data_IF_707854074522
#
_entry.id   IF_707854074522
#
_cell.length_a   1.000
_cell.length_b   1.000
_cell.length_c   1.000
_cell.angle_alpha   90.00
_cell.angle_beta   90.00
_cell.angle_gamma   90.00
#
_symmetry.space_group_name_H-M   'P 1'
#
loop_
_entity.id
_entity.type
_entity.pdbx_description
1 polymer ?
#
# COMPACT_ATOMS: atom_id res chain seq x y z
N UNK A 1 44.02 40.02 71.48
CA UNK A 1 42.93 40.34 69.89
C UNK A 1 43.43 39.23 68.76
N UNK A 2 42.49 37.87 69.17
CA UNK A 2 43.45 36.82 67.81
C UNK A 2 41.78 35.79 68.35
N UNK A 3 40.90 35.53 69.39
CA UNK A 3 39.77 34.69 69.77
C UNK A 3 38.52 35.22 68.50
N UNK A 4 38.50 36.88 68.58
CA UNK A 4 37.56 37.37 67.94
C UNK A 4 37.42 37.00 66.55
N UNK A 5 38.75 37.42 66.11
CA UNK A 5 39.47 37.25 64.66
C UNK A 5 39.38 36.20 64.18
N UNK A 6 38.98 35.37 64.60
CA UNK A 6 39.38 34.04 64.53
C UNK A 6 37.69 33.09 64.50
N UNK A 7 36.85 34.24 65.14
CA UNK A 7 35.39 33.78 65.13
C UNK A 7 34.66 34.44 63.77
N UNK A 8 35.51 35.63 63.64
CA UNK A 8 34.80 36.18 62.38
C UNK A 8 34.88 35.41 61.08
N UNK A 9 36.57 35.52 61.16
CA UNK A 9 37.01 34.61 59.44
C UNK A 9 36.33 32.91 59.90
N UNK A 10 36.05 32.72 60.85
CA UNK A 10 35.56 31.31 60.63
C UNK A 10 33.77 31.39 60.18
N UNK A 11 33.26 32.10 60.72
CA UNK A 11 31.92 33.04 60.33
C UNK A 11 31.88 32.95 58.98
N UNK A 12 32.91 34.47 58.54
CA UNK A 12 33.06 34.56 56.68
C UNK A 12 33.34 33.58 55.82
N UNK A 13 34.05 32.01 56.66
CA UNK A 13 34.43 30.99 55.70
C UNK A 13 33.18 30.19 55.66
N UNK A 14 32.38 30.26 56.36
CA UNK A 14 31.06 29.35 56.64
C UNK A 14 30.01 29.91 55.65
N UNK A 15 29.59 31.77 55.48
CA UNK A 15 29.11 32.27 54.83
C UNK A 15 29.45 32.23 53.55
N UNK A 16 30.44 32.06 53.32
CA UNK A 16 30.67 31.65 51.73
C UNK A 16 30.65 30.59 51.41
N UNK A 17 31.06 29.68 52.12
CA UNK A 17 30.63 27.98 51.74
C UNK A 17 29.14 27.56 51.72
N UNK A 18 28.30 28.37 52.60
CA UNK A 18 26.86 27.99 52.55
C UNK A 18 26.55 29.06 50.71
N UNK A 19 27.16 30.88 50.73
CA UNK A 19 26.37 30.74 49.89
C UNK A 19 26.65 30.13 47.98
N UNK A 20 28.25 29.37 48.17
CA UNK A 20 28.84 28.57 46.96
C UNK A 20 28.05 27.30 47.05
N UNK A 21 27.59 26.77 48.20
CA UNK A 21 26.34 25.79 48.18
C UNK A 21 25.17 26.23 47.50
N UNK A 22 24.54 27.49 48.14
CA UNK A 22 23.21 27.85 47.31
C UNK A 22 22.77 28.52 45.78
N UNK A 23 24.57 28.34 45.62
CA UNK A 23 24.76 28.82 44.56
C UNK A 23 24.58 27.98 43.26
N UNK A 24 25.12 27.23 44.01
CA UNK A 24 25.28 25.81 43.03
C UNK A 24 24.02 25.01 42.43
N UNK A 25 23.25 24.90 44.17
CA UNK A 25 21.92 24.16 44.03
C UNK A 25 21.09 24.80 42.83
N UNK A 26 21.20 26.42 43.15
CA UNK A 26 20.07 27.25 42.29
C UNK A 26 20.80 27.24 40.77
N UNK A 27 21.89 26.91 39.99
CA UNK A 27 22.84 26.43 38.84
C UNK A 27 22.09 24.41 38.83
N UNK A 28 21.90 24.00 39.38
CA UNK A 28 21.40 22.71 39.23
C UNK A 28 19.77 22.71 38.81
N UNK A 29 19.42 23.37 39.96
CA UNK A 29 17.47 23.68 39.50
C UNK A 29 17.04 24.50 38.19
N UNK A 30 18.07 25.21 37.87
CA UNK A 30 18.36 25.83 36.44
C UNK A 30 18.81 24.73 35.61
N UNK A 31 19.80 24.44 35.50
CA UNK A 31 20.54 23.15 34.40
C UNK A 31 18.91 22.30 33.69
N UNK A 32 18.30 21.50 35.75
CA UNK A 32 17.46 20.91 36.04
C UNK A 32 16.24 21.12 34.80
N UNK A 33 15.89 22.17 35.04
CA UNK A 33 14.91 22.62 34.17
C UNK A 33 14.69 23.22 32.35
N UNK A 34 15.81 23.52 32.23
CA UNK A 34 16.33 23.90 31.00
C UNK A 34 16.65 22.15 30.03
N UNK A 35 17.18 21.22 30.56
CA UNK A 35 16.97 19.99 30.49
C UNK A 35 16.24 19.00 30.33
N UNK A 36 15.02 19.37 31.30
CA UNK A 36 13.53 19.19 30.67
C UNK A 36 12.74 19.39 30.02
N UNK A 37 12.99 20.79 29.78
CA UNK A 37 12.36 21.21 28.65
C UNK A 37 12.71 21.08 27.28
N UNK A 38 14.18 20.54 27.44
CA UNK A 38 14.71 20.47 26.18
C UNK A 38 14.33 18.82 25.66
N UNK A 39 14.21 17.52 26.50
CA UNK A 39 13.90 16.67 26.47
C UNK A 39 12.42 16.35 26.32
N UNK A 40 11.21 17.46 26.65
CA UNK A 40 10.19 17.21 26.15
C UNK A 40 9.69 17.70 25.15
N UNK A 41 10.20 18.73 24.61
CA UNK A 41 10.63 18.96 23.07
C UNK A 41 10.74 17.78 21.95
N UNK A 42 12.53 17.18 22.22
CA UNK A 42 13.03 15.67 21.73
C UNK A 42 12.13 14.90 21.31
N UNK A 43 10.54 14.93 22.91
CA UNK A 43 9.56 14.16 22.49
C UNK A 43 8.85 14.01 22.16
N UNK A 44 8.54 15.15 21.80
CA UNK A 44 7.22 15.64 20.76
C UNK A 44 7.60 15.53 19.32
N UNK A 45 8.94 15.82 19.55
CA UNK A 45 9.94 15.85 17.89
C UNK A 45 9.23 13.86 17.41
N UNK A 46 9.93 12.43 18.53
CA UNK A 46 9.90 11.74 17.98
C UNK A 46 8.40 10.85 17.73
N UNK A 47 7.25 11.82 18.54
CA UNK A 47 6.14 11.13 18.12
C UNK A 47 5.43 12.03 16.75
N UNK A 48 6.61 13.02 16.36
CA UNK A 48 5.99 13.16 15.05
C UNK A 48 6.15 13.08 14.05
N UNK A 49 7.96 12.31 14.22
CA UNK A 49 8.62 11.94 13.25
C UNK A 49 7.94 10.08 13.40
N UNK A 50 7.46 9.61 14.29
CA UNK A 50 6.42 8.16 13.57
C UNK A 50 5.23 8.64 12.85
N UNK A 51 4.53 9.67 13.27
CA UNK A 51 3.05 10.02 12.31
C UNK A 51 3.88 10.32 10.56
N UNK A 52 4.87 11.23 10.59
CA UNK A 52 5.42 11.36 9.17
C UNK A 52 5.60 9.91 8.42
N UNK A 53 6.59 8.85 9.46
CA UNK A 53 7.28 7.56 8.64
C UNK A 53 6.02 7.13 8.51
N UNK A 54 4.66 6.85 9.31
CA UNK A 54 3.68 6.02 9.07
C UNK A 54 2.85 6.85 7.64
N UNK A 55 2.73 7.89 7.92
CA UNK A 55 1.92 8.68 6.48
C UNK A 55 2.93 8.17 5.30
N UNK A 56 4.33 8.30 5.39
CA UNK A 56 5.66 8.46 4.18
C UNK A 56 5.33 7.33 3.77
N UNK A 57 5.37 5.94 4.55
CA UNK A 57 5.31 4.48 4.22
C UNK A 57 4.65 4.16 3.57
N UNK A 58 3.05 4.53 4.54
CA UNK A 58 1.98 4.34 3.33
C UNK A 58 1.41 4.91 2.33
N UNK A 59 1.83 6.02 2.18
CA UNK A 59 2.29 6.96 0.93
C UNK A 59 2.78 6.13 -0.14
N UNK A 60 4.19 6.20 0.25
CA UNK A 60 5.21 5.20 -0.87
C UNK A 60 4.53 3.40 -1.36
N UNK A 61 4.06 3.13 0.00
CA UNK A 61 2.94 1.79 -0.85
C UNK A 61 1.44 1.95 -1.46
N UNK A 62 1.05 3.22 -0.73
CA UNK A 62 0.07 3.37 -1.42
C UNK A 62 0.55 3.76 -3.35
N UNK A 63 1.38 4.51 -3.64
CA UNK A 63 1.81 4.79 -4.61
C UNK A 63 2.41 4.08 -5.79
N UNK A 64 3.17 3.31 -5.55
CA UNK A 64 3.75 1.80 -5.75
C UNK A 64 2.50 1.08 -6.21
N UNK A 65 1.31 1.44 -5.92
CA UNK A 65 0.41 0.55 -5.95
C UNK A 65 -0.78 0.74 -6.44
N UNK A 66 -0.82 2.29 -6.71
CA UNK A 66 -2.26 2.48 -6.78
C UNK A 66 -2.47 3.07 -8.42
N UNK A 67 -3.71 2.81 -8.66
CA UNK A 67 -3.46 3.24 -10.39
C UNK A 67 -4.27 4.31 -10.94
N UNK A 68 -4.77 4.78 -9.65
CA UNK A 68 -5.62 6.21 -9.97
C UNK A 68 -4.95 7.67 -10.51
N UNK A 69 -4.85 8.23 -11.50
CA UNK A 69 -4.18 9.75 -10.96
C UNK A 69 -4.40 10.40 -10.30
N UNK A 70 -5.89 10.30 -9.76
CA UNK A 70 -5.82 11.20 -8.42
C UNK A 70 -5.26 10.70 -6.93
N UNK A 71 -5.31 9.49 -7.17
CA UNK A 71 -4.45 8.83 -6.06
C UNK A 71 -3.02 8.95 -6.06
N UNK A 72 -2.74 9.18 -7.32
CA UNK A 72 -1.37 9.28 -7.49
C UNK A 72 -0.93 10.83 -7.21
N UNK A 73 -1.83 11.36 -7.42
CA UNK A 73 -1.49 13.28 -7.22
C UNK A 73 -1.62 13.39 -5.91
N UNK A 74 -2.84 12.52 -5.13
CA UNK A 74 -3.28 12.35 -3.30
C UNK A 74 -1.59 12.11 -3.29
N UNK A 75 -0.85 11.19 -3.35
CA UNK A 75 0.22 10.59 -2.89
C UNK A 75 1.29 11.26 -3.00
N UNK A 76 1.37 12.01 -3.82
CA UNK A 76 2.69 12.95 -4.19
C UNK A 76 2.10 14.53 -3.24
N UNK A 77 1.16 14.63 -3.14
CA UNK A 77 0.66 15.79 -2.15
C UNK A 77 1.36 15.54 -0.64
N UNK A 78 0.75 14.55 -0.01
CA UNK A 78 1.33 14.05 1.12
C UNK A 78 2.59 13.48 1.30
N UNK A 79 3.46 12.98 0.09
CA UNK A 79 4.91 12.87 0.26
C UNK A 79 5.66 14.25 0.42
N UNK A 80 4.86 15.50 -0.23
CA UNK A 80 5.41 16.47 0.12
C UNK A 80 4.95 17.52 1.06
N UNK A 81 3.97 17.17 1.78
CA UNK A 81 3.44 17.58 3.32
C UNK A 81 4.35 16.88 4.49
N UNK A 82 4.80 15.90 4.21
CA UNK A 82 5.93 15.00 5.30
C UNK A 82 6.84 14.89 5.17
N UNK A 83 7.79 15.49 3.50
CA UNK A 83 8.66 16.45 3.43
C UNK A 83 9.08 17.74 3.84
N UNK A 84 7.79 18.62 3.99
CA UNK A 84 7.97 20.01 4.28
C UNK A 84 7.85 19.74 5.89
N UNK A 85 7.16 19.17 6.33
CA UNK A 85 6.83 18.85 7.78
C UNK A 85 8.06 18.81 8.82
N UNK A 86 8.70 17.52 8.07
CA UNK A 86 10.65 17.16 8.42
C UNK A 86 11.41 17.80 8.64
N UNK A 87 11.27 18.90 7.37
CA UNK A 87 12.35 20.04 7.03
C UNK A 87 12.19 21.29 8.10
N UNK A 88 10.99 21.47 8.32
CA UNK A 88 10.18 22.73 9.22
C UNK A 88 10.63 21.80 10.70
N UNK A 89 10.17 20.84 11.04
CA UNK A 89 10.77 20.07 12.27
C UNK A 89 12.00 19.96 12.89
N UNK A 90 13.07 19.41 12.06
CA UNK A 90 13.93 19.93 12.12
C UNK A 90 14.72 21.47 12.52
N UNK A 91 14.32 22.06 11.54
CA UNK A 91 14.75 23.74 11.38
C UNK A 91 13.90 24.02 13.04
N UNK A 92 12.66 23.62 13.56
CA UNK A 92 12.89 24.14 15.09
C UNK A 92 13.06 23.75 15.69
N UNK A 93 13.80 22.39 15.96
CA UNK A 93 14.51 21.56 17.38
C UNK A 93 15.96 22.77 16.82
N UNK A 94 16.67 22.87 15.68
CA UNK A 94 17.86 23.71 15.35
C UNK A 94 17.97 24.84 16.17
N UNK A 95 16.60 25.55 15.70
CA UNK A 95 16.17 27.37 16.72
C UNK A 95 15.88 27.14 18.06
N UNK A 96 15.02 25.62 18.44
CA UNK A 96 14.96 25.95 19.87
C UNK A 96 16.11 25.34 20.78
N UNK A 97 16.97 24.62 20.12
CA UNK A 97 18.12 24.25 20.68
C UNK A 97 19.04 25.43 20.85
N UNK A 98 19.30 26.48 19.95
CA UNK A 98 19.72 27.71 20.05
C UNK A 98 19.36 28.84 20.53
N UNK A 99 18.18 29.18 20.80
CA UNK A 99 17.58 29.56 21.68
C UNK A 99 17.48 29.49 23.29
N UNK A 100 17.52 28.14 23.14
CA UNK A 100 18.12 27.59 24.63
C UNK A 100 19.55 27.74 24.91
N UNK A 101 20.27 27.91 24.24
CA UNK A 101 21.89 28.07 24.49
C UNK A 101 22.17 29.79 24.77
N UNK A 102 21.79 30.21 24.01
CA UNK A 102 21.75 32.08 24.34
C UNK A 102 21.06 32.12 25.09
N UNK A 103 19.70 31.65 26.00
CA UNK A 103 19.46 32.05 27.62
C UNK A 103 19.93 31.01 28.27
N UNK A 104 20.61 30.54 28.08
CA UNK A 104 21.71 29.74 29.59
C UNK A 104 22.56 31.04 29.28
N UNK A 105 23.52 31.13 28.16
CA UNK A 105 24.97 31.88 28.17
C UNK A 105 24.19 33.13 28.79
N UNK A 106 23.09 33.79 28.41
CA UNK A 106 22.68 35.50 28.87
C UNK A 106 22.29 35.71 30.45
N UNK A 107 21.96 34.47 30.77
CA UNK A 107 21.78 33.91 32.35
C UNK A 107 22.98 33.94 33.07
N UNK A 108 23.73 33.09 32.62
CA UNK A 108 24.91 32.93 33.02
C UNK A 108 25.97 34.51 33.18
N UNK A 109 25.92 34.71 32.07
CA UNK A 109 26.55 36.33 32.25
C UNK A 109 25.84 37.61 32.88
N UNK A 110 24.66 37.53 33.51
CA UNK A 110 23.61 38.01 34.21
C UNK A 110 24.25 37.70 35.38
N UNK A 111 24.36 36.44 36.10
CA UNK A 111 25.02 35.55 37.10
C UNK A 111 26.05 36.41 37.39
N UNK A 112 27.27 36.49 36.03
CA UNK A 112 28.67 37.27 36.33
C UNK A 112 28.84 38.21 36.87
N UNK A 113 27.95 38.81 36.12
CA UNK A 113 27.69 40.83 36.28
C UNK A 113 27.09 40.91 37.49
N UNK A 114 26.13 39.92 38.23
CA UNK A 114 25.58 40.27 39.28
C UNK A 114 26.93 40.04 40.86
N UNK A 115 27.43 39.09 40.52
CA UNK A 115 28.85 38.53 41.12
C UNK A 115 29.98 39.48 41.06
N UNK A 116 30.00 40.49 39.81
CA UNK A 116 31.37 41.72 40.10
C UNK A 116 30.73 42.48 40.57
N UNK A 117 29.41 42.74 40.25
CA UNK A 117 29.09 44.05 41.40
C UNK A 117 29.03 44.13 42.55
N UNK A 118 28.40 42.83 43.24
CA UNK A 118 28.56 42.41 44.51
C UNK A 118 29.93 42.14 45.19
N UNK A 119 30.90 42.09 44.36
CA UNK A 119 32.15 41.91 44.69
C UNK A 119 33.01 43.70 44.24
N UNK A 120 32.21 44.66 43.80
CA UNK A 120 32.74 46.23 44.11
C UNK A 120 32.83 46.07 45.78
N UNK A 121 34.02 45.49 46.38
CA UNK A 121 34.19 45.81 47.22
C UNK A 121 34.99 45.07 48.10
N UNK A 122 35.28 44.00 47.50
CA UNK A 122 36.36 42.81 47.80
C UNK A 122 37.08 42.11 46.50
N UNK A 123 38.53 43.06 46.62
CA UNK A 123 39.50 42.59 45.61
C UNK A 123 40.06 40.81 46.07
N UNK A 124 39.80 39.90 45.16
CA UNK A 124 39.98 38.90 44.70
C UNK A 124 39.33 38.57 43.63
N UNK A 125 40.47 38.58 42.33
CA UNK A 125 39.66 38.12 40.84
C UNK A 125 39.70 36.34 41.26
N UNK A 126 38.88 35.50 41.30
CA UNK A 126 38.73 34.26 41.39
C UNK A 126 38.50 34.12 40.04
N UNK A 127 39.27 32.98 39.19
CA UNK A 127 39.24 32.47 38.54
C UNK A 127 38.12 32.42 37.88
N UNK A 128 37.72 32.03 36.50
CA UNK A 128 36.50 31.46 36.01
C UNK A 128 36.60 30.15 36.26
N UNK A 129 35.94 29.35 37.31
CA UNK A 129 35.92 27.85 37.94
C UNK A 129 34.26 27.44 36.59
N UNK A 130 34.50 26.30 36.37
CA UNK A 130 33.62 25.19 36.03
C UNK A 130 33.59 25.22 33.69
N UNK A 131 33.80 24.33 33.66
CA UNK A 131 34.94 23.43 32.25
C UNK A 131 32.91 23.18 31.71
N UNK A 132 32.76 23.47 30.86
CA UNK A 132 31.67 23.68 30.09
C UNK A 132 30.92 22.54 29.82
N UNK A 133 29.82 21.91 30.78
CA UNK A 133 29.08 20.50 30.50
C UNK A 133 28.07 21.00 28.90
N UNK A 134 28.33 20.31 28.09
CA UNK A 134 26.62 20.17 27.42
C UNK A 134 25.83 19.79 27.72
N UNK A 135 24.73 20.49 27.00
CA UNK A 135 23.23 20.66 27.71
C UNK A 135 23.00 18.84 26.64
N UNK A 136 22.89 17.82 27.81
CA UNK A 136 22.44 16.64 27.57
C UNK A 136 20.68 16.05 26.57
N UNK A 137 20.23 16.46 26.15
CA UNK A 137 18.74 15.79 25.64
C UNK A 137 18.33 14.74 26.20
N UNK A 138 17.62 14.09 25.62
CA UNK A 138 17.10 12.29 25.77
C UNK A 138 18.64 11.70 26.13
N UNK A 139 18.39 10.78 27.22
CA UNK A 139 19.64 9.68 27.13
C UNK A 139 19.57 8.52 25.37
N UNK A 140 20.65 8.32 25.28
CA UNK A 140 20.84 7.80 24.23
C UNK A 140 20.72 6.54 23.60
N UNK A 141 20.24 5.98 25.05
CA UNK A 141 18.91 4.42 24.88
C UNK A 141 17.73 5.12 24.36
N UNK A 142 17.32 5.90 24.90
CA UNK A 142 15.84 6.34 24.36
C UNK A 142 15.71 6.84 23.30
N UNK A 143 16.87 7.19 23.01
CA UNK A 143 17.17 7.29 21.16
C UNK A 143 17.06 6.49 20.58
N UNK A 144 17.92 5.60 20.84
CA UNK A 144 17.65 4.47 20.09
C UNK A 144 16.63 3.19 20.21
N UNK A 145 15.96 3.68 21.05
CA UNK A 145 14.26 3.35 21.36
C UNK A 145 12.92 4.01 19.92
N UNK A 146 13.28 5.27 20.25
CA UNK A 146 12.75 5.57 19.26
C UNK A 146 13.03 5.50 18.12
N UNK A 147 14.25 5.22 17.43
CA UNK A 147 15.09 4.76 15.88
C UNK A 147 14.28 3.34 16.04
N UNK A 148 14.47 2.34 17.08
CA UNK A 148 13.88 1.24 17.13
C UNK A 148 12.21 1.16 16.59
N UNK A 149 11.68 1.92 17.32
CA UNK A 149 9.96 1.83 17.46
C UNK A 149 9.82 2.97 15.90
N UNK A 150 10.25 3.46 14.89
CA UNK A 150 10.57 4.29 13.82
C UNK A 150 10.35 3.01 12.54
N UNK A 151 12.04 2.09 12.86
CA UNK A 151 11.94 0.85 12.57
C UNK A 151 10.62 -0.34 12.55
N UNK A 152 10.27 -0.23 13.46
CA UNK A 152 9.03 -1.19 13.86
C UNK A 152 8.43 -1.14 13.08
N UNK A 153 7.49 0.09 13.21
CA UNK A 153 6.33 1.07 12.98
C UNK A 153 6.59 0.90 11.24
N UNK A 154 7.60 1.13 10.33
CA UNK A 154 7.83 1.06 8.77
C UNK A 154 7.47 -0.16 8.67
N UNK A 155 8.00 -1.25 9.19
CA UNK A 155 7.88 -2.84 8.65
C UNK A 155 6.41 -3.37 9.54
N UNK A 156 5.93 -3.04 9.94
CA UNK A 156 4.50 -2.86 10.66
C UNK A 156 3.33 -2.28 9.52
N UNK A 157 3.22 -1.11 9.00
CA UNK A 157 2.80 -0.56 8.12
C UNK A 157 3.08 -1.13 6.58
N UNK A 158 4.22 -1.15 6.93
CA UNK A 158 4.49 -2.09 5.30
C UNK A 158 3.73 -3.49 4.71
N UNK A 159 4.16 -4.00 6.22
CA UNK A 159 3.18 -5.47 5.95
C UNK A 159 1.68 -5.25 6.20
N UNK A 160 0.99 -4.26 6.71
CA UNK A 160 -0.85 -4.26 6.80
C UNK A 160 -0.89 -3.70 5.55
N UNK A 161 -0.37 -2.91 4.70
CA UNK A 161 -0.42 -2.32 3.58
C UNK A 161 -0.39 -2.97 2.29
N UNK A 162 0.71 -4.33 2.75
CA UNK A 162 0.64 -5.24 1.65
C UNK A 162 -0.78 -6.45 1.98
N UNK A 163 -0.88 -7.10 3.23
CA UNK A 163 -2.12 -7.42 3.47
C UNK A 163 -3.39 -6.93 2.82
N UNK A 164 -3.61 -6.00 3.38
CA UNK A 164 -5.10 -5.23 2.66
C UNK A 164 -5.36 -5.25 1.26
N UNK A 165 -4.08 -5.17 0.07
CA UNK A 165 -3.71 -5.27 -0.92
C UNK A 165 -3.67 -6.67 -1.79
N UNK A 166 -3.14 -7.98 -1.23
CA UNK A 166 -2.59 -8.97 -1.77
C UNK A 166 -4.25 -9.42 -1.72
N UNK A 167 -5.63 -9.12 -1.18
CA UNK A 167 -6.72 -9.14 -1.79
C UNK A 167 -7.26 -8.61 -2.59
N UNK A 168 -7.31 -9.47 -4.00
CA UNK A 168 -7.84 -9.49 -5.17
C UNK A 168 -7.96 -8.21 -5.48
N UNK A 169 -6.99 -7.84 -6.91
CA UNK A 169 -6.76 -7.40 -8.10
C UNK A 169 -8.44 -8.30 -8.38
N UNK A 170 -9.73 -8.01 -8.59
CA UNK A 170 -10.77 -8.71 -8.61
C UNK A 170 -10.93 -9.06 -10.44
N UNK A 171 -10.68 -10.20 -10.90
CA UNK A 171 -10.74 -10.83 -11.85
C UNK A 171 -12.15 -10.73 -12.16
N UNK A 172 -12.91 -9.74 -12.61
CA UNK A 172 -14.28 -9.97 -12.88
C UNK A 172 -13.91 -10.11 -14.09
N UNK A 173 -14.46 -12.19 -14.47
CA UNK A 173 -14.42 -12.01 -15.70
C UNK A 173 -15.70 -12.56 -15.98
N UNK A 174 -16.40 -11.98 -16.65
CA UNK A 174 -17.54 -12.04 -17.65
C UNK A 174 -17.10 -12.63 -19.00
N UNK A 175 -17.95 -14.48 -18.86
CA UNK A 175 -18.18 -15.48 -20.08
C UNK A 175 -19.45 -15.55 -20.86
N UNK A 176 -19.46 -15.06 -21.94
CA UNK A 176 -20.71 -15.43 -22.66
C UNK A 176 -19.72 -16.88 -23.75
N UNK A 177 -20.80 -17.57 -23.83
CA UNK A 177 -21.09 -18.94 -24.28
C UNK A 177 -22.30 -18.76 -25.90
N UNK A 178 -22.22 -18.94 -26.39
CA UNK A 178 -23.45 -18.47 -27.68
C UNK A 178 -23.19 -19.89 -28.61
N UNK A 179 -24.26 -20.69 -28.40
CA UNK A 179 -23.99 -22.30 -29.17
C UNK A 179 -24.67 -22.29 -30.62
N UNK A 180 -24.30 -22.59 -31.63
CA UNK A 180 -25.33 -22.76 -32.55
C UNK A 180 -25.94 -24.18 -32.98
N UNK A 181 -26.77 -24.22 -34.07
CA UNK A 181 -27.80 -25.55 -34.17
C UNK A 181 -26.16 -26.69 -34.70
N UNK A 182 -25.21 -26.42 -35.00
CA UNK A 182 -24.68 -27.27 -35.46
C UNK A 182 -23.76 -27.88 -34.95
N UNK A 183 -23.82 -27.21 -33.15
CA UNK A 183 -22.97 -27.93 -32.00
C UNK A 183 -21.68 -26.90 -31.98
N UNK A 184 -21.25 -26.17 -33.02
CA UNK A 184 -20.42 -24.95 -32.75
C UNK A 184 -20.72 -24.01 -31.97
N UNK A 185 -19.41 -23.29 -31.38
CA UNK A 185 -19.92 -21.67 -30.49
C UNK A 185 -18.69 -21.28 -30.26
N UNK A 186 -19.24 -20.07 -30.04
CA UNK A 186 -17.86 -18.87 -30.34
C UNK A 186 -18.15 -18.25 -28.21
N UNK A 187 -17.20 -18.52 -27.63
CA UNK A 187 -17.00 -18.38 -26.18
C UNK A 187 -15.75 -16.85 -26.04
N UNK A 188 -16.50 -16.56 -25.56
CA UNK A 188 -16.18 -14.74 -25.30
C UNK A 188 -15.78 -14.86 -23.54
N UNK A 189 -14.85 -14.39 -23.48
CA UNK A 189 -14.22 -13.97 -22.06
C UNK A 189 -13.76 -12.22 -21.87
N UNK A 190 -14.31 -11.52 -21.07
CA UNK A 190 -14.06 -10.41 -20.49
C UNK A 190 -12.77 -10.39 -19.84
N UNK A 191 -11.70 -10.31 -19.78
CA UNK A 191 -10.81 -10.17 -18.67
C UNK A 191 -10.35 -8.83 -18.08
N UNK A 192 -10.38 -8.68 -16.53
CA UNK A 192 -9.64 -7.33 -16.53
C UNK A 192 -8.65 -7.86 -15.13
N UNK A 193 -7.63 -7.59 -15.05
CA UNK A 193 -6.63 -7.61 -14.66
C UNK A 193 -5.99 -5.89 -13.64
N UNK A 194 -5.77 -6.21 -12.77
CA UNK A 194 -4.99 -4.75 -12.30
C UNK A 194 -3.39 -4.95 -12.12
N UNK A 195 -2.37 -3.94 -13.13
CA UNK A 195 -1.12 -4.23 -13.37
C UNK A 195 -0.78 -3.22 -12.83
N UNK A 196 0.62 -3.12 -11.67
CA UNK A 196 1.23 -2.10 -11.66
C UNK A 196 1.71 -0.66 -12.45
N UNK A 197 1.69 0.44 -12.56
CA UNK A 197 2.58 0.97 -13.55
C UNK A 197 3.90 0.47 -14.24
N UNK A 198 4.60 0.02 -13.07
CA UNK A 198 5.80 -0.21 -13.14
C UNK A 198 6.30 -1.50 -13.90
N UNK A 199 5.47 -2.45 -13.96
CA UNK A 199 5.30 -3.56 -14.48
C UNK A 199 4.63 -3.79 -15.85
N UNK A 200 4.61 -3.50 -16.78
CA UNK A 200 3.63 -3.79 -17.79
C UNK A 200 3.95 -5.43 -18.77
N UNK A 201 2.99 -6.03 -18.67
CA UNK A 201 3.74 -7.55 -19.53
C UNK A 201 3.56 -6.83 -20.94
N UNK A 202 4.47 -7.56 -21.42
CA UNK A 202 4.57 -7.53 -22.96
C UNK A 202 3.38 -8.49 -23.34
N UNK A 203 3.02 -9.40 -23.02
CA UNK A 203 1.86 -10.78 -23.74
C UNK A 203 1.78 -11.80 -22.49
N UNK A 204 1.54 -12.67 -23.19
CA UNK A 204 1.54 -13.59 -22.59
C UNK A 204 0.93 -15.20 -23.60
N UNK A 205 1.40 -16.05 -23.49
CA UNK A 205 1.28 -17.78 -23.72
C UNK A 205 0.06 -18.10 -23.24
N UNK A 206 -1.07 -18.58 -24.85
CA UNK A 206 -2.13 -18.73 -24.22
C UNK A 206 -2.14 -20.78 -25.01
N UNK A 207 -2.85 -21.18 -24.27
CA UNK A 207 -2.90 -22.51 -25.18
C UNK A 207 -4.24 -23.08 -25.77
N UNK A 208 -4.51 -23.93 -26.84
CA UNK A 208 -6.09 -23.99 -27.01
C UNK A 208 -5.52 -25.37 -28.18
N UNK A 209 -6.76 -26.36 -28.08
CA UNK A 209 -6.68 -27.39 -28.94
C UNK A 209 -6.01 -26.40 -31.02
N UNK A 210 -5.88 -27.16 -31.47
CA UNK A 210 -5.08 -26.96 -33.40
C UNK A 210 -6.32 -26.16 -33.93
N UNK A 211 -7.39 -26.99 -33.30
CA UNK A 211 -8.90 -26.35 -34.58
C UNK A 211 -9.39 -25.46 -34.21
N UNK A 212 -9.28 -24.93 -32.71
CA UNK A 212 -9.86 -23.38 -32.65
C UNK A 212 -9.39 -22.30 -33.08
N UNK A 213 -10.61 -21.38 -33.40
CA UNK A 213 -9.78 -20.04 -33.85
C UNK A 213 -9.91 -19.12 -32.77
N UNK A 214 -8.55 -18.45 -32.44
CA UNK A 214 -8.42 -17.76 -31.30
C UNK A 214 -7.82 -16.63 -31.70
N UNK A 215 -9.01 -15.57 -30.88
CA UNK A 215 -8.70 -14.39 -31.51
C UNK A 215 -8.77 -13.47 -29.87
N UNK A 216 -8.08 -11.97 -29.81
CA UNK A 216 -7.77 -11.29 -28.32
C UNK A 216 -8.16 -10.35 -28.73
N UNK A 217 -8.82 -9.82 -28.23
CA UNK A 217 -9.87 -8.17 -28.75
C UNK A 217 -9.10 -7.12 -27.61
N UNK A 218 -9.10 -5.85 -28.37
CA UNK A 218 -8.69 -4.82 -26.97
C UNK A 218 -10.11 -4.19 -26.55
N UNK A 219 -9.77 -3.13 -25.68
CA UNK A 219 -11.12 -2.66 -25.33
C UNK A 219 -12.29 -1.93 -26.30
N UNK A 220 -11.42 -1.45 -27.50
CA UNK A 220 -12.09 -0.78 -28.52
C UNK A 220 -12.06 -2.07 -29.50
N UNK A 221 -12.45 -3.39 -29.38
CA UNK A 221 -12.73 -4.64 -30.30
C UNK A 221 -11.65 -4.52 -31.53
N UNK A 222 -10.55 -4.33 -31.30
CA UNK A 222 -9.16 -4.37 -32.59
C UNK A 222 -8.73 -5.81 -31.98
N UNK A 223 -8.54 -6.59 -32.97
CA UNK A 223 -7.41 -7.57 -32.46
C UNK A 223 -6.01 -7.56 -32.45
N UNK A 224 -5.93 -8.00 -30.95
CA UNK A 224 -3.93 -7.94 -31.06
C UNK A 224 -2.91 -9.03 -32.00
N UNK A 225 -2.12 -8.59 -31.49
CA UNK A 225 -1.16 -9.59 -32.74
C UNK A 225 -0.93 -10.62 -31.74
N UNK A 226 -0.86 -11.81 -32.45
CA UNK A 226 -1.10 -13.34 -31.72
C UNK A 226 0.12 -14.09 -32.99
N UNK A 227 1.01 -15.02 -32.30
CA UNK A 227 1.59 -15.50 -32.70
C UNK A 227 1.41 -16.90 -32.58
N UNK A 228 0.88 -17.72 -33.55
CA UNK A 228 0.90 -19.50 -33.27
C UNK A 228 1.72 -20.00 -34.03
N UNK A 229 1.89 -21.23 -32.35
CA UNK A 229 2.90 -22.38 -32.88
C UNK A 229 2.29 -23.59 -32.91
N UNK A 230 2.48 -24.77 -33.74
CA UNK A 230 1.07 -25.73 -33.47
C UNK A 230 1.92 -26.96 -33.05
N UNK A 231 1.87 -27.62 -32.38
CA UNK A 231 2.67 -28.48 -31.77
C UNK A 231 1.36 -30.18 -31.67
N UNK A 232 1.54 -30.67 -32.49
CA UNK A 232 0.15 -32.13 -32.10
C UNK A 232 -1.16 -31.41 -32.70
N UNK A 233 -1.65 -31.88 -31.18
CA UNK A 233 -3.32 -31.21 -31.02
C UNK A 233 -3.51 -30.37 -30.81
N UNK A 234 -2.28 -29.17 -30.34
CA UNK A 234 -2.39 -28.38 -29.53
C UNK A 234 -1.69 -27.58 -30.19
N UNK A 235 -2.73 -25.72 -29.66
CA UNK A 235 -1.74 -24.53 -30.63
C UNK A 235 -1.27 -23.90 -29.04
N UNK A 236 -0.32 -23.41 -29.37
CA UNK A 236 0.33 -22.06 -28.36
C UNK A 236 0.25 -20.86 -29.25
N UNK A 237 -0.61 -19.88 -28.70
CA UNK A 237 -0.56 -18.77 -29.32
C UNK A 237 0.18 -17.65 -27.99
N UNK A 238 1.24 -17.47 -28.60
CA UNK A 238 2.12 -16.09 -28.12
C UNK A 238 1.45 -14.75 -28.00
N UNK A 239 0.61 -14.06 -27.36
CA UNK A 239 0.06 -12.41 -27.42
C UNK A 239 0.89 -11.39 -27.42
N UNK A 240 0.66 -10.41 -28.06
CA UNK A 240 1.74 -9.32 -27.59
C UNK A 240 0.54 -8.63 -27.58
N UNK A 241 0.60 -8.00 -26.19
CA UNK A 241 -0.23 -6.65 -25.39
C UNK A 241 0.62 -5.46 -26.55
N UNK A 242 -1.28 -4.85 -26.92
CA UNK A 242 -0.83 -3.25 -27.47
C UNK A 242 -1.12 -2.36 -25.97
N UNK A 243 -0.88 -0.90 -26.85
CA UNK A 243 -0.80 0.08 -25.38
C UNK A 243 -2.38 0.31 -24.94
N UNK A 244 -3.41 0.12 -26.40
CA UNK A 244 -4.96 0.10 -26.09
C UNK A 244 -5.53 -0.75 -25.05
N UNK A 245 -4.89 -2.19 -24.53
CA UNK A 245 -4.88 -3.28 -23.28
C UNK A 245 -4.91 -2.20 -21.89
N UNK A 246 -4.14 -1.34 -21.86
CA UNK A 246 -4.38 -1.20 -20.59
C UNK A 246 -4.63 0.48 -20.45
N UNK A 247 -5.79 0.15 -19.55
CA UNK A 247 -7.20 1.46 -19.40
C UNK A 247 -7.23 1.82 -18.13
N UNK A 248 -6.87 3.13 -17.47
CA UNK A 248 -6.93 3.14 -16.29
C UNK A 248 -5.96 2.86 -15.29
N UNK A 249 -4.57 1.91 -15.43
CA UNK A 249 -4.11 1.14 -14.61
C UNK A 249 -4.29 -0.40 -15.09
N UNK A 250 -5.37 -0.61 -15.52
CA UNK A 250 -5.88 -2.40 -15.59
C UNK A 250 -5.66 -2.53 -17.21
N UNK A 251 -5.15 -3.84 -17.17
CA UNK A 251 -5.35 -4.48 -18.49
C UNK A 251 -6.46 -5.28 -18.53
N UNK A 252 -7.23 -4.95 -19.29
CA UNK A 252 -8.61 -5.32 -20.05
C UNK A 252 -8.66 -5.85 -21.79
N UNK A 253 -8.70 -7.16 -21.83
CA UNK A 253 -9.14 -7.54 -23.14
C UNK A 253 -10.02 -8.77 -22.91
N UNK A 254 -10.19 -9.07 -24.22
CA UNK A 254 -11.38 -9.89 -24.71
C UNK A 254 -10.79 -11.20 -25.15
N UNK A 255 -11.05 -12.05 -24.93
CA UNK A 255 -11.01 -13.39 -25.32
C UNK A 255 -11.63 -14.07 -26.47
N UNK A 256 -11.76 -14.30 -27.67
CA UNK A 256 -12.56 -14.59 -28.57
C UNK A 256 -11.83 -15.98 -28.87
N UNK A 257 -13.15 -17.26 -28.53
CA UNK A 257 -12.98 -18.84 -28.99
C UNK A 257 -13.79 -18.92 -29.90
N UNK A 258 -13.95 -19.73 -31.24
CA UNK A 258 -14.56 -20.59 -31.58
C UNK A 258 -13.94 -21.86 -32.08
N UNK A 259 -15.01 -22.56 -31.73
CA UNK A 259 -15.20 -24.24 -30.88
C UNK A 259 -15.92 -24.11 -31.69
N UNK A 260 -15.18 -25.23 -33.06
CA UNK A 260 -16.39 -25.73 -33.98
C UNK A 260 -17.06 -27.07 -33.33
N UNK A 261 -16.41 -27.95 -32.43
CA UNK A 261 -17.39 -28.82 -31.56
C UNK A 261 -17.56 -28.50 -30.21
N UNK A 262 -18.64 -27.34 -30.21
CA UNK A 262 -18.73 -27.03 -29.02
C UNK A 262 -19.06 -27.80 -28.13
N UNK A 263 -20.70 -28.49 -28.71
CA UNK A 263 -21.62 -29.47 -28.06
C UNK A 263 -21.46 -30.65 -28.81
N UNK A 264 -22.02 -31.40 -28.40
CA UNK A 264 -22.05 -32.66 -28.20
C UNK A 264 -23.19 -33.49 -28.29
N UNK A 265 -23.97 -34.18 -29.91
CA UNK A 265 -25.01 -34.67 -29.80
C UNK A 265 -25.27 -36.19 -29.49
N UNK A 266 -26.24 -36.66 -28.72
CA UNK A 266 -26.17 -37.40 -27.97
C UNK A 266 -27.41 -38.13 -27.98
N UNK A 267 -28.46 -39.10 -28.78
CA UNK A 267 -29.35 -39.37 -28.63
C UNK A 267 -30.60 -38.68 -28.64
N UNK A 268 -31.04 -37.45 -29.41
CA UNK A 268 -31.59 -36.63 -29.70
C UNK A 268 -31.19 -35.52 -28.49
N UNK A 269 -30.36 -35.25 -27.95
CA UNK A 269 -30.11 -34.06 -27.24
C UNK A 269 -28.58 -33.68 -27.01
N UNK A 270 -28.14 -32.03 -27.68
CA UNK A 270 -26.61 -31.94 -27.41
C UNK A 270 -26.69 -31.96 -26.17
N UNK A 271 -25.42 -31.80 -25.69
CA UNK A 271 -24.75 -31.54 -24.83
C UNK A 271 -23.23 -30.67 -25.12
N UNK A 272 -23.28 -29.43 -23.90
CA UNK A 272 -22.71 -28.59 -24.24
C UNK A 272 -21.80 -28.89 -22.44
N UNK A 273 -20.40 -28.87 -22.53
CA UNK A 273 -19.67 -29.15 -21.32
C UNK A 273 -19.04 -27.86 -20.69
N UNK A 274 -18.53 -27.23 -20.08
CA UNK A 274 -17.46 -26.12 -19.71
C UNK A 274 -16.59 -26.78 -18.81
N UNK A 275 -15.65 -26.20 -18.30
CA UNK A 275 -15.14 -25.95 -17.18
C UNK A 275 -14.51 -24.26 -16.84
N UNK A 276 -14.17 -24.27 -15.76
CA UNK A 276 -13.70 -22.62 -14.96
C UNK A 276 -12.47 -23.71 -13.47
N UNK A 277 -11.74 -23.27 -14.00
CA UNK A 277 -10.49 -23.38 -12.63
C UNK A 277 -9.85 -22.02 -12.66
N UNK A 278 -9.69 -21.53 -11.39
CA UNK A 278 -9.18 -20.55 -10.90
C UNK A 278 -7.36 -20.42 -9.91
N UNK A 279 -6.99 -20.26 -10.15
CA UNK A 279 -5.39 -20.08 -9.34
C UNK A 279 -5.23 -18.91 -8.85
N UNK A 280 -5.08 -18.29 -7.53
CA UNK A 280 -5.03 -16.72 -7.10
C UNK A 280 -6.20 -16.84 -6.15
N UNK A 281 -6.79 -17.16 -5.74
CA UNK A 281 -7.60 -16.98 -4.47
C UNK A 281 -9.45 -16.72 -5.22
N UNK A 282 -10.09 -17.06 -4.16
CA UNK A 282 -11.63 -16.78 -4.21
C UNK A 282 -11.96 -15.92 -5.42
N UNK A 283 -13.10 -15.95 -5.82
CA UNK A 283 -13.28 -15.37 -7.36
C UNK A 283 -14.63 -15.30 -7.40
N UNK A 284 -15.78 -14.04 -7.45
CA UNK A 284 -16.88 -14.63 -8.27
C UNK A 284 -16.83 -14.67 -9.41
N UNK A 285 -17.80 -15.63 -10.37
CA UNK A 285 -17.45 -15.87 -11.50
C UNK A 285 -19.31 -15.41 -11.80
N UNK A 286 -19.30 -15.19 -13.52
CA UNK A 286 -20.57 -14.89 -14.34
C UNK A 286 -20.30 -16.00 -15.33
N UNK A 287 -21.01 -17.14 -15.54
CA UNK A 287 -20.74 -17.86 -16.83
C UNK A 287 -22.19 -17.61 -17.62
N UNK A 288 -22.95 -17.21 -18.88
CA UNK A 288 -23.74 -17.02 -19.38
C UNK A 288 -23.96 -17.83 -21.06
N UNK A 289 -24.76 -18.58 -21.05
CA UNK A 289 -24.53 -20.08 -22.11
C UNK A 289 -25.96 -19.71 -22.87
N UNK A 290 -25.40 -18.58 -24.21
CA UNK A 290 -26.67 -18.26 -24.85
C UNK A 290 -27.02 -20.25 -26.14
N UNK A 291 -28.18 -20.77 -25.94
CA UNK A 291 -28.35 -21.55 -26.75
C UNK A 291 -28.82 -20.87 -28.09
N UNK A 292 -29.33 -22.36 -28.98
CA UNK A 292 -29.58 -21.87 -30.62
C UNK A 292 -31.42 -21.29 -30.02
N UNK A 293 -31.24 -20.63 -31.20
CA UNK A 293 -32.86 -19.71 -31.11
C UNK A 293 -33.56 -21.55 -31.38
N UNK A 294 -34.31 -21.19 -31.21
CA UNK A 294 -35.74 -22.16 -31.29
C UNK A 294 -35.14 -23.51 -29.77
N UNK A 295 -33.73 -23.07 -29.27
CA UNK A 295 -33.86 -24.98 -28.74
C UNK A 295 -34.25 -24.71 -26.91
N UNK A 296 -35.06 -26.03 -27.24
CA UNK A 296 -35.53 -25.92 -25.70
C UNK A 296 -34.33 -26.80 -25.08
N UNK A 297 -34.61 -26.15 -23.38
CA UNK A 297 -33.45 -26.25 -22.08
C UNK A 297 -33.93 -27.88 -22.05
N UNK A 298 -33.63 -28.51 -21.79
CA UNK A 298 -33.37 -30.11 -21.02
C UNK A 298 -33.04 -30.09 -19.40
N UNK A 299 -31.69 -29.51 -19.06
CA UNK A 299 -31.17 -29.66 -17.77
C UNK A 299 -30.13 -28.94 -17.90
N UNK A 300 -29.27 -28.65 -16.78
CA UNK A 300 -28.43 -27.87 -16.08
C UNK A 300 -27.97 -28.44 -15.18
N UNK A 301 -26.06 -28.79 -15.10
CA UNK A 301 -25.68 -29.46 -13.60
C UNK A 301 -24.87 -28.06 -14.02
N UNK A 302 -24.40 -27.70 -12.70
CA UNK A 302 -25.17 -27.00 -11.51
C UNK A 302 -26.84 -26.52 -12.08
N UNK A 303 -27.68 -26.53 -11.08
CA UNK A 303 -28.77 -25.63 -11.33
C UNK A 303 -29.01 -24.31 -11.57
N UNK A 304 -29.10 -23.94 -13.15
CA UNK A 304 -28.87 -22.48 -13.25
C UNK A 304 -30.04 -21.42 -13.00
N UNK A 305 -29.64 -20.24 -13.19
CA UNK A 305 -31.16 -19.37 -13.65
C UNK A 305 -30.98 -19.50 -15.27
N UNK A 306 -32.56 -19.14 -16.05
CA UNK A 306 -32.73 -19.40 -16.87
C UNK A 306 -33.60 -18.59 -17.57
N UNK A 307 -33.32 -17.68 -18.54
CA UNK A 307 -33.90 -16.07 -18.86
C UNK A 307 -33.80 -16.61 -20.16
N UNK A 308 -35.05 -15.77 -21.21
CA UNK A 308 -35.07 -15.57 -22.55
C UNK A 308 -35.07 -14.27 -22.72
N UNK A 309 -33.85 -13.68 -23.51
CA UNK A 309 -33.64 -12.76 -24.21
C UNK A 309 -33.25 -12.82 -25.65
N UNK A 310 -33.24 -11.99 -26.40
CA UNK A 310 -33.39 -11.84 -27.56
C UNK A 310 -34.03 -12.89 -28.53
N UNK A 311 -34.49 -13.60 -28.09
CA UNK A 311 -35.55 -15.02 -28.95
C UNK A 311 -34.53 -16.32 -28.76
N UNK A 312 -33.39 -16.01 -27.91
CA UNK A 312 -33.02 -16.93 -27.37
C UNK A 312 -33.01 -17.96 -25.89
N UNK A 313 -32.66 -18.78 -25.63
CA UNK A 313 -32.41 -19.22 -23.83
C UNK A 313 -31.25 -19.01 -23.34
N UNK A 314 -30.97 -18.19 -22.64
CA UNK A 314 -29.95 -18.01 -22.05
C UNK A 314 -29.49 -18.61 -20.43
N UNK A 315 -28.77 -19.43 -19.89
CA UNK A 315 -28.45 -20.35 -18.73
C UNK A 315 -27.50 -19.82 -18.03
N UNK A 316 -27.16 -19.08 -17.33
CA UNK A 316 -26.97 -18.02 -15.94
C UNK A 316 -26.43 -19.08 -15.11
N UNK A 317 -25.11 -19.43 -15.11
CA UNK A 317 -24.44 -19.11 -13.87
C UNK A 317 -23.40 -18.42 -12.93
N UNK A 318 -23.82 -18.06 -12.15
CA UNK A 318 -23.13 -17.21 -11.02
C UNK A 318 -22.96 -17.91 -9.88
N UNK A 319 -21.57 -17.62 -8.94
CA UNK A 319 -21.19 -18.03 -7.84
C UNK A 319 -20.02 -17.10 -7.32
N UNK A 320 -19.25 -18.18 -6.77
CA UNK A 320 -17.88 -17.81 -5.85
C UNK A 320 -16.79 -19.14 -6.41
N UNK A 321 -15.94 -19.19 -7.08
CA UNK A 321 -15.23 -19.77 -7.29
C UNK A 321 -14.24 -20.45 -6.08
N UNK A 322 -13.81 -21.74 -5.51
CA UNK A 322 -13.05 -21.34 -4.58
C UNK A 322 -11.11 -21.81 -5.04
N UNK A 323 -10.03 -21.61 -4.39
CA UNK A 323 -8.98 -20.87 -5.36
C UNK A 323 -8.77 -22.94 -5.32
N UNK A 324 -8.18 -23.06 -6.79
CA UNK A 324 -7.43 -24.15 -6.76
C UNK A 324 -8.59 -25.20 -7.42
N UNK A 325 -9.60 -25.40 -7.33
CA UNK A 325 -10.93 -26.03 -7.58
C UNK A 325 -11.31 -25.88 -8.83
N UNK A 326 -11.45 -26.88 -9.85
CA UNK A 326 -12.18 -26.98 -11.06
C UNK A 326 -13.37 -26.82 -10.53
N UNK A 327 -14.68 -25.96 -11.17
CA UNK A 327 -16.08 -26.41 -11.03
C UNK A 327 -16.54 -26.48 -12.85
N UNK A 328 -17.08 -27.57 -12.51
CA UNK A 328 -17.74 -28.24 -14.05
C UNK A 328 -19.01 -27.72 -14.51
N UNK A 329 -19.61 -27.31 -15.45
CA UNK A 329 -20.85 -27.20 -15.81
C UNK A 329 -21.32 -28.04 -17.29
N UNK A 330 -22.64 -28.50 -16.87
CA UNK A 330 -23.25 -28.92 -18.37
C UNK A 330 -24.63 -28.50 -18.66
N UNK A 331 -24.72 -28.39 -19.86
CA UNK A 331 -26.28 -27.55 -20.68
C UNK A 331 -26.69 -28.89 -21.33
N UNK A 332 -27.93 -29.17 -21.21
CA UNK A 332 -28.26 -30.14 -22.39
C UNK A 332 -29.74 -29.47 -22.92
N UNK A 333 -29.81 -29.67 -24.09
CA UNK A 333 -30.85 -28.78 -25.17
C UNK A 333 -31.41 -29.56 -26.14
N UNK A 334 -32.39 -29.30 -26.38
CA UNK A 334 -32.62 -30.03 -27.93
C UNK A 334 -33.22 -28.94 -28.70
N UNK A 335 -32.72 -29.32 -30.12
CA UNK A 335 -33.36 -28.32 -31.34
C UNK A 335 -34.57 -28.69 -31.70
N UNK A 336 -35.32 -27.40 -32.58
CA UNK A 336 -36.88 -28.18 -32.85
C UNK A 336 -36.20 -28.83 -34.33
N UNK A 337 -37.09 -29.94 -34.87
CA UNK A 337 -36.65 -30.52 -35.69
C UNK A 337 -37.20 -29.69 -36.96
N UNK A 338 -35.99 -30.18 -38.03
CA UNK A 338 -35.65 -29.86 -39.01
C UNK A 338 -36.77 -28.91 -39.87
N UNK A 339 -37.90 -29.05 -39.54
CA UNK A 339 -39.46 -28.40 -40.15
C UNK A 339 -39.61 -26.93 -39.96
N UNK A 340 -38.87 -26.98 -39.19
CA UNK A 340 -39.39 -25.38 -38.04
C UNK A 340 -38.27 -24.22 -37.96
N UNK A 341 -37.23 -24.69 -38.92
CA UNK A 341 -36.28 -23.60 -39.10
C UNK A 341 -36.08 -22.88 -40.04
N UNK A 342 -36.76 -22.67 -40.89
CA UNK A 342 -36.84 -22.30 -42.04
C UNK A 342 -37.77 -20.28 -41.91
#
# INVERSE_FOLDING_TARGET
MSEHDDTLRKTLEEVARLRSEREESLRDLAAGEYSGRLRSAERIYWVYALVCIAAGVAAINFFVRSYDMKTLLGCAVVMLVVYETTVLMKLWFHMAGMKMQVLKETKLLRLEMARLESAVGVEQPSQPPVKYEPMHGLLPLERKFWLAACVGLAMLISSLTSYAWFGSGSIAGKTVVTLAADGSGEKRQEIMHGYSGYFRPGGFPLYAPKDWNVRILDPKGHEMPLETTVTGEQARHNVTFTNDVFEDGRLHYTEVYKIPAAATLKDGIWIYNDGLRHKGGNREYSLTIVLPPGAELVSTEPKAAVETADGRTQVRFQGTTIDDVQHLFAVRYKLPPEAEQE
#
